data_IF_702724331196
#
_entry.id   IF_702724331196
#
_cell.length_a   1.000
_cell.length_b   1.000
_cell.length_c   1.000
_cell.angle_alpha   90.00
_cell.angle_beta   90.00
_cell.angle_gamma   90.00
#
_symmetry.space_group_name_H-M   'P 1'
#
loop_
_entity.id
_entity.type
_entity.pdbx_description
1 polymer ?
#
# COMPACT_ATOMS: atom_id res chain seq x y z
N UNK A 1 -18.08 11.33 0.91
CA UNK A 1 -16.80 10.63 0.89
C UNK A 1 -16.41 10.46 2.18
N UNK A 2 -16.06 9.19 2.72
CA UNK A 2 -15.64 9.05 4.06
C UNK A 2 -14.67 8.07 3.78
N UNK A 3 -13.41 7.97 3.80
CA UNK A 3 -12.34 6.99 3.27
C UNK A 3 -11.68 6.50 5.01
N UNK A 4 -11.77 5.55 5.53
CA UNK A 4 -10.68 5.96 6.55
C UNK A 4 -9.30 5.07 6.19
N UNK A 5 -8.34 5.74 6.33
CA UNK A 5 -7.43 4.99 5.88
C UNK A 5 -6.05 5.52 7.27
N UNK A 6 -5.22 4.24 7.02
CA UNK A 6 -4.22 4.40 8.20
C UNK A 6 -2.38 5.40 7.77
N UNK A 7 -1.94 6.14 8.19
CA UNK A 7 -1.08 6.94 8.20
C UNK A 7 0.27 6.52 8.85
N UNK A 8 0.95 6.25 8.07
CA UNK A 8 2.69 6.35 8.29
C UNK A 8 3.44 7.56 8.19
N UNK A 9 4.67 7.58 9.26
CA UNK A 9 5.13 8.78 8.49
C UNK A 9 6.60 8.33 7.26
N UNK A 10 6.99 9.20 6.39
CA UNK A 10 7.29 9.35 5.54
C UNK A 10 7.44 10.14 4.56
N UNK A 11 8.62 11.31 4.18
CA UNK A 11 8.31 12.58 3.58
C UNK A 11 8.34 12.10 2.23
N UNK A 12 7.24 12.63 1.05
CA UNK A 12 8.32 12.29 -0.43
C UNK A 12 9.24 13.95 -0.92
N UNK A 13 10.32 13.06 -0.91
CA UNK A 13 11.57 14.18 -1.22
C UNK A 13 11.31 15.65 -1.69
N UNK A 14 10.50 15.31 -2.64
CA UNK A 14 10.58 16.38 -3.87
C UNK A 14 9.07 16.91 -3.66
N UNK A 15 8.02 16.55 -2.90
CA UNK A 15 7.09 17.91 -2.65
C UNK A 15 7.22 18.42 -1.16
N UNK A 16 6.59 19.45 -1.46
CA UNK A 16 6.38 20.60 0.14
C UNK A 16 5.07 19.75 0.08
N UNK A 17 4.83 19.79 2.08
CA UNK A 17 3.79 19.82 2.69
C UNK A 17 2.99 17.69 2.39
N UNK A 18 4.25 17.09 1.52
CA UNK A 18 3.86 15.71 1.87
C UNK A 18 4.65 14.66 2.85
N UNK A 19 4.15 14.87 3.97
CA UNK A 19 4.92 14.40 5.20
C UNK A 19 4.67 12.99 5.41
N UNK A 20 3.90 12.56 4.93
CA UNK A 20 3.16 11.18 5.65
C UNK A 20 2.65 10.07 4.36
N UNK A 21 3.14 8.72 4.61
CA UNK A 21 2.09 8.16 3.53
C UNK A 21 1.54 6.87 3.86
N UNK A 22 0.16 6.62 3.03
CA UNK A 22 -0.93 5.93 3.33
C UNK A 22 -0.24 4.43 3.79
N UNK A 23 -0.96 3.60 4.15
CA UNK A 23 -0.68 2.25 5.04
C UNK A 23 -1.18 1.98 3.63
N UNK A 24 -0.91 0.63 2.76
CA UNK A 24 -2.25 -0.46 1.22
C UNK A 24 -2.17 -1.10 1.73
N UNK A 25 -3.34 -2.30 1.77
CA UNK A 25 -3.93 -3.31 1.58
C UNK A 25 -4.74 -3.27 3.55
N UNK A 26 -5.26 -2.03 4.10
CA UNK A 26 -5.75 -1.88 5.27
C UNK A 26 -6.83 -0.87 4.95
N UNK A 27 -7.72 -1.12 5.95
CA UNK A 27 -8.82 -0.27 6.13
C UNK A 27 -9.34 -0.26 4.62
N UNK A 28 -9.90 0.87 3.96
CA UNK A 28 -10.53 1.68 2.77
C UNK A 28 -9.85 1.48 1.61
N UNK A 29 -8.27 1.48 2.01
CA UNK A 29 -7.14 1.24 0.91
C UNK A 29 -6.80 -0.05 0.06
N UNK A 30 -7.31 -0.47 -0.34
CA UNK A 30 -6.80 -1.81 -1.20
C UNK A 30 -5.34 -1.51 -2.24
N UNK A 31 -4.90 -3.48 -1.84
CA UNK A 31 -3.21 -3.06 -2.04
C UNK A 31 -3.36 -2.76 -3.45
N UNK A 32 -1.91 -3.13 -4.54
CA UNK A 32 -1.60 -3.27 -5.45
C UNK A 32 -1.47 -4.32 -6.41
N UNK A 33 -2.99 -4.49 -7.45
CA UNK A 33 -3.13 -5.69 -8.11
C UNK A 33 -1.52 -6.13 -9.06
N UNK A 34 -1.58 -7.66 -9.07
CA UNK A 34 0.01 -8.09 -9.49
C UNK A 34 1.47 -7.41 -9.17
N UNK A 35 1.59 -7.18 -8.19
CA UNK A 35 2.41 -6.84 -7.74
C UNK A 35 3.08 -7.92 -7.04
N UNK A 36 4.52 -8.32 -7.88
CA UNK A 36 5.09 -9.42 -7.72
C UNK A 36 6.31 -9.17 -6.56
N UNK A 37 7.04 -8.39 -6.76
CA UNK A 37 8.21 -7.32 -5.04
C UNK A 37 7.55 -6.75 -4.42
N UNK A 38 8.34 -6.61 -3.39
CA UNK A 38 7.90 -5.46 -2.24
C UNK A 38 6.82 -5.51 -1.50
N UNK A 39 6.02 -6.47 -2.15
CA UNK A 39 4.56 -6.96 -2.03
C UNK A 39 4.34 -6.83 -0.83
N UNK A 40 4.92 -6.62 0.45
CA UNK A 40 4.56 -5.94 2.12
C UNK A 40 4.53 -4.78 1.54
N UNK A 41 5.36 -4.15 0.96
CA UNK A 41 4.62 -2.72 1.15
C UNK A 41 3.35 -1.96 0.29
N UNK A 42 3.13 -2.53 -0.85
CA UNK A 42 2.03 -2.64 -1.16
C UNK A 42 0.64 -3.42 -0.84
N UNK A 43 0.57 -3.69 0.37
CA UNK A 43 -0.50 -4.47 0.54
C UNK A 43 -0.81 -5.85 -0.16
N UNK A 44 -0.30 -6.69 -1.28
CA UNK A 44 -0.46 -7.72 -2.20
C UNK A 44 -0.27 -8.83 -1.40
N UNK A 45 -1.00 -9.78 -1.50
CA UNK A 45 -0.85 -11.54 -1.09
C UNK A 45 0.10 -11.66 -2.05
N UNK A 46 0.87 -12.79 -1.09
CA UNK A 46 1.99 -13.65 -1.89
C UNK A 46 0.14 -14.68 -3.02
N UNK A 47 0.59 -14.38 -4.09
CA UNK A 47 0.35 -15.47 -5.20
C UNK A 47 -0.06 -16.85 -4.94
N UNK A 48 -1.55 -17.67 -4.66
CA UNK A 48 -0.50 -18.93 -4.84
C UNK A 48 0.09 -19.44 -5.92
N UNK A 49 1.10 -19.93 -5.32
CA UNK A 49 1.75 -21.03 -6.56
C UNK A 49 0.22 -22.17 -7.31
N UNK A 50 0.19 -22.17 -8.48
CA UNK A 50 -1.06 -22.89 -8.96
C UNK A 50 -0.26 -24.23 -8.17
N UNK A 51 -1.45 -25.05 -8.09
CA UNK A 51 -1.12 -26.17 -8.18
C UNK A 51 -1.01 -26.67 -9.54
N UNK A 52 -0.08 -27.11 -10.20
CA UNK A 52 -0.14 -28.44 -11.31
C UNK A 52 -0.65 -29.30 -10.88
#
# INVERSE_FOLDING_TARGET
EHSIVLVRGGRVKDLPGVRYHIVRGTLDTAGVSGRSQRRSKYGTKRPKAAKK
#
